data_IF_778685049138
#
_entry.id   IF_778685049138
#
_cell.length_a   1.000
_cell.length_b   1.000
_cell.length_c   1.000
_cell.angle_alpha   90.00
_cell.angle_beta   90.00
_cell.angle_gamma   90.00
#
_symmetry.space_group_name_H-M   'P 1'
#
loop_
_entity.id
_entity.type
_entity.pdbx_description
1 polymer ?
#
# COMPACT_ATOMS: atom_id res chain seq x y z
N UNK A 1 15.61 12.10 1.99
CA UNK A 1 14.08 12.50 3.12
C UNK A 1 13.84 13.43 2.20
N UNK A 2 14.12 14.54 1.89
CA UNK A 2 13.27 15.68 1.15
C UNK A 2 12.81 15.28 -0.07
N UNK A 3 13.80 14.85 -1.07
CA UNK A 3 13.74 14.08 -2.51
C UNK A 3 12.33 13.31 -2.17
N UNK A 4 12.02 12.51 -1.64
CA UNK A 4 11.43 11.60 -1.48
C UNK A 4 9.96 11.91 -1.21
N UNK A 5 10.04 12.81 -0.61
CA UNK A 5 8.73 13.86 -0.16
C UNK A 5 7.90 14.64 -1.65
N UNK A 6 9.20 15.23 -2.10
CA UNK A 6 8.88 15.92 -3.16
C UNK A 6 8.29 14.35 -4.59
N UNK A 7 8.81 13.30 -4.61
CA UNK A 7 8.65 12.50 -5.37
C UNK A 7 7.08 12.12 -5.43
N UNK A 8 6.60 11.41 -4.09
CA UNK A 8 5.09 11.46 -3.11
C UNK A 8 4.13 11.99 -3.44
N UNK A 9 4.50 13.02 -3.72
CA UNK A 9 3.45 14.81 -3.86
C UNK A 9 3.46 14.84 -5.22
N UNK A 10 4.18 14.70 -6.13
CA UNK A 10 4.15 14.65 -7.44
C UNK A 10 3.24 13.56 -7.83
N UNK A 11 3.45 12.39 -7.56
CA UNK A 11 3.18 11.15 -7.80
C UNK A 11 1.67 10.93 -7.82
N UNK A 12 0.80 11.60 -6.61
CA UNK A 12 -0.90 11.51 -6.35
C UNK A 12 -1.37 12.30 -6.86
N UNK A 13 -1.20 13.17 -6.48
CA UNK A 13 -1.45 15.16 -6.94
C UNK A 13 -2.48 15.14 -6.09
N UNK A 14 -2.63 15.40 -5.37
CA UNK A 14 -3.93 15.55 -4.19
C UNK A 14 -4.25 17.03 -4.31
N UNK A 15 -5.67 16.89 -4.22
CA UNK A 15 -6.17 18.44 -4.70
C UNK A 15 -6.17 19.10 -3.35
N UNK A 16 -5.81 18.35 -2.30
CA UNK A 16 -6.31 19.08 -0.83
C UNK A 16 -4.68 18.82 -0.26
N UNK A 17 -4.55 19.44 0.73
CA UNK A 17 -3.23 19.07 1.65
C UNK A 17 -2.77 18.49 1.92
N UNK A 18 -1.58 18.02 1.57
CA UNK A 18 -0.83 16.66 1.90
C UNK A 18 0.39 16.85 2.88
N UNK A 19 0.70 16.16 3.50
CA UNK A 19 1.77 16.31 4.60
C UNK A 19 2.23 15.08 5.01
N UNK A 20 3.35 14.78 4.76
CA UNK A 20 4.23 13.70 5.05
C UNK A 20 5.02 13.92 6.28
N UNK A 21 4.63 13.15 7.63
CA UNK A 21 5.62 12.92 8.71
C UNK A 21 6.13 11.38 8.54
N UNK A 22 7.34 12.00 8.76
CA UNK A 22 8.24 10.83 8.52
C UNK A 22 8.16 10.04 10.61
N UNK A 23 8.08 8.84 10.60
CA UNK A 23 7.91 8.63 12.01
C UNK A 23 8.94 7.45 12.39
N UNK A 24 10.08 6.88 11.47
CA UNK A 24 11.11 5.77 11.49
C UNK A 24 10.89 5.07 11.13
N UNK A 25 12.68 3.94 10.85
CA UNK A 25 12.01 2.43 10.07
C UNK A 25 11.82 2.45 8.67
N UNK A 26 11.80 3.47 8.17
CA UNK A 26 10.93 3.61 6.89
C UNK A 26 9.62 3.64 6.62
N UNK A 27 9.01 4.30 8.00
CA UNK A 27 7.56 4.77 8.24
C UNK A 27 7.50 6.11 7.50
N UNK A 28 6.19 6.57 7.06
CA UNK A 28 5.51 7.93 7.15
C UNK A 28 3.94 7.51 6.97
N UNK A 29 3.50 9.04 8.22
CA UNK A 29 2.54 8.98 8.17
C UNK A 29 1.90 10.46 7.17
N UNK A 30 1.01 9.97 6.18
CA UNK A 30 0.46 10.75 5.46
C UNK A 30 -0.75 11.23 5.69
N UNK A 31 -0.70 12.72 6.14
CA UNK A 31 -1.97 13.28 6.59
C UNK A 31 -2.48 14.33 4.93
N UNK A 32 -3.34 14.08 4.88
CA UNK A 32 -4.32 14.53 3.69
C UNK A 32 -5.59 15.26 4.53
N UNK A 33 -5.99 16.36 3.86
CA UNK A 33 -6.94 17.00 4.73
C UNK A 33 -8.50 16.65 4.06
N UNK A 34 -8.16 15.74 2.79
CA UNK A 34 -9.38 15.22 2.04
C UNK A 34 -9.88 13.95 2.15
N UNK A 35 -10.99 13.35 2.23
CA UNK A 35 -11.25 11.57 1.78
C UNK A 35 -11.20 11.25 0.55
N UNK A 36 -11.32 12.24 -0.18
CA UNK A 36 -11.27 11.75 -1.73
C UNK A 36 -9.73 11.44 -2.53
N UNK A 37 -8.96 12.06 -1.71
CA UNK A 37 -7.60 12.27 -1.89
C UNK A 37 -6.96 10.61 -1.38
N UNK A 38 -7.66 10.52 0.03
CA UNK A 38 -7.40 9.18 0.71
C UNK A 38 -7.92 7.84 -0.09
N UNK A 39 -8.89 8.22 -0.76
CA UNK A 39 -9.56 7.38 -1.57
C UNK A 39 -8.51 6.80 -2.85
N UNK A 40 -8.73 8.19 -3.63
CA UNK A 40 -7.68 8.39 -5.09
C UNK A 40 -5.97 7.54 -4.83
N UNK A 41 -5.58 7.90 -2.93
CA UNK A 41 -4.33 7.06 -3.08
C UNK A 41 -4.39 5.95 -2.45
N UNK A 42 -5.36 5.43 -2.13
CA UNK A 42 -5.73 3.99 -1.44
C UNK A 42 -5.61 3.32 -2.96
N UNK A 43 -6.85 3.39 -3.78
CA UNK A 43 -7.31 2.42 -4.81
C UNK A 43 -6.58 3.19 -5.70
N UNK A 44 -5.48 3.94 -6.22
CA UNK A 44 -4.58 4.16 -7.21
C UNK A 44 -3.07 3.03 -7.61
N UNK A 45 -3.03 2.09 -6.30
CA UNK A 45 -2.76 1.07 -6.46
C UNK A 45 -1.27 0.78 -6.13
N UNK A 46 0.02 -0.13 -6.67
CA UNK A 46 1.12 -0.18 -5.43
C UNK A 46 1.91 1.28 -5.72
N UNK A 47 2.22 2.11 -5.30
CA UNK A 47 3.03 3.03 -5.61
C UNK A 47 4.53 2.68 -5.18
N UNK A 48 5.59 2.98 -6.31
CA UNK A 48 6.86 3.09 -6.41
C UNK A 48 7.40 4.21 -5.71
N UNK A 49 7.84 4.48 -5.10
CA UNK A 49 8.99 5.93 -4.62
C UNK A 49 10.23 5.23 -4.83
N UNK A 50 11.20 5.68 -5.63
CA UNK A 50 12.62 5.45 -6.04
C UNK A 50 12.47 4.32 -6.32
N UNK A 51 12.96 3.25 -5.69
CA UNK A 51 13.43 1.36 -6.05
C UNK A 51 12.18 0.88 -4.90
N UNK A 52 11.56 1.32 -3.92
CA UNK A 52 10.65 0.60 -2.75
C UNK A 52 9.32 0.87 -2.81
N UNK A 53 8.66 -0.46 -2.95
CA UNK A 53 7.59 -0.57 -2.98
C UNK A 53 6.60 -0.17 -1.87
N UNK A 54 6.06 1.22 -1.60
CA UNK A 54 5.12 1.74 -0.79
C UNK A 54 4.08 0.34 -0.12
N UNK A 55 4.08 0.45 1.06
CA UNK A 55 2.78 -0.39 1.33
C UNK A 55 1.87 0.80 2.41
N UNK A 56 0.53 0.64 1.89
CA UNK A 56 -0.48 1.82 2.48
C UNK A 56 -1.06 0.88 3.26
N UNK A 57 -1.44 1.03 4.87
CA UNK A 57 -2.01 1.17 5.72
C UNK A 57 -2.84 1.74 6.65
N UNK A 58 -4.19 1.81 7.09
CA UNK A 58 -4.63 2.09 8.64
C UNK A 58 -3.86 2.80 9.25
N UNK A 59 -4.41 3.84 9.60
CA UNK A 59 -3.90 5.22 10.50
C UNK A 59 -4.24 4.13 11.99
N UNK A 60 -3.38 4.20 12.31
CA UNK A 60 -4.15 4.00 14.06
C UNK A 60 -2.88 4.20 15.11
N UNK A 61 -3.70 4.67 16.16
CA UNK A 61 -3.14 5.25 17.37
C UNK A 61 -2.01 4.37 18.09
N UNK A 62 -0.73 5.19 18.41
CA UNK A 62 0.25 4.31 19.19
C UNK A 62 0.76 3.22 18.46
N UNK A 63 1.00 3.99 16.94
CA UNK A 63 1.89 3.03 16.07
C UNK A 63 3.69 3.02 16.55
N UNK A 64 4.20 1.72 16.90
CA UNK A 64 5.10 2.23 17.40
C UNK A 64 5.73 1.39 16.16
N UNK A 65 7.32 2.48 15.13
CA UNK A 65 7.67 1.43 14.31
C UNK A 65 8.79 0.40 14.49
N UNK A 66 9.16 0.20 16.02
CA UNK A 66 9.71 -0.94 16.48
C UNK A 66 9.32 -1.89 16.96
N UNK A 67 8.08 -2.08 17.81
CA UNK A 67 7.34 -3.46 17.48
C UNK A 67 6.60 -3.51 15.89
N UNK A 68 6.54 -3.06 15.11
CA UNK A 68 5.95 -3.55 14.10
C UNK A 68 6.73 -4.62 13.47
N UNK A 69 6.39 -6.00 13.52
CA UNK A 69 6.91 -7.18 12.57
C UNK A 69 6.38 -7.27 11.21
N UNK A 70 7.35 -7.01 10.53
CA UNK A 70 7.02 -7.13 9.36
C UNK A 70 6.65 -8.69 8.65
N UNK A 71 5.78 -9.41 9.35
CA UNK A 71 4.88 -10.67 9.18
C UNK A 71 3.85 -10.67 8.13
N UNK A 72 3.42 -9.56 7.79
CA UNK A 72 2.49 -9.41 6.74
C UNK A 72 3.50 -8.41 5.64
N UNK A 73 3.10 -8.64 4.49
CA UNK A 73 3.12 -7.32 3.30
C UNK A 73 1.93 -7.36 2.77
N UNK A 74 1.32 -5.99 2.34
CA UNK A 74 0.65 -5.85 2.01
C UNK A 74 1.02 -5.71 0.26
N UNK A 75 0.55 -7.15 -0.51
CA UNK A 75 0.80 -6.96 -1.88
C UNK A 75 -0.20 -6.93 -2.78
N UNK A 76 0.29 -6.01 -4.08
CA UNK A 76 -0.56 -5.65 -4.95
C UNK A 76 -0.80 -6.67 -5.95
N UNK A 77 -2.05 -7.37 -6.30
CA UNK A 77 -1.73 -8.81 -7.45
C UNK A 77 -2.31 -8.28 -8.36
N UNK A 78 -2.07 -8.02 -9.55
CA UNK A 78 -2.58 -7.65 -10.57
C UNK A 78 -2.56 -8.86 -11.10
N UNK A 79 -3.63 -9.02 -11.76
CA UNK A 79 -4.17 -10.42 -12.77
C UNK A 79 -4.40 -9.91 -14.36
N UNK A 80 -3.62 -9.83 -15.24
CA UNK A 80 -3.97 -9.60 -16.32
C UNK A 80 -4.85 -10.79 -17.65
N UNK A 81 -5.82 -10.75 -18.25
CA UNK A 81 -6.93 -11.19 -18.70
C UNK A 81 -7.82 -12.16 -17.78
N UNK A 82 -7.47 -12.08 -16.62
CA UNK A 82 -8.77 -12.07 -15.66
C UNK A 82 -10.56 -12.31 -16.42
N UNK A 83 -10.70 -13.21 -16.75
CA UNK A 83 -12.62 -13.16 -17.13
C UNK A 83 -13.29 -12.57 -15.86
N UNK A 84 -13.80 -11.79 -16.61
CA UNK A 84 -15.31 -11.01 -15.52
C UNK A 84 -16.00 -11.97 -15.05
N UNK A 85 -15.99 -13.25 -15.31
CA UNK A 85 -16.76 -14.74 -14.41
C UNK A 85 -15.64 -14.99 -12.92
N UNK A 86 -14.55 -14.81 -12.98
CA UNK A 86 -13.35 -15.01 -12.18
C UNK A 86 -13.17 -13.81 -10.78
N UNK A 87 -13.92 -12.79 -10.80
CA UNK A 87 -14.30 -12.09 -10.06
C UNK A 87 -15.55 -11.89 -9.65
N UNK A 88 -15.98 -13.12 -8.94
CA UNK A 88 -16.88 -13.33 -7.72
C UNK A 88 -15.29 -12.86 -6.46
N UNK A 89 -15.70 -12.90 -5.04
CA UNK A 89 -14.98 -12.26 -3.94
C UNK A 89 -14.25 -13.77 -3.30
N UNK A 90 -15.72 -15.29 -3.89
CA UNK A 90 -14.79 -16.83 -3.45
C UNK A 90 -13.95 -17.02 -4.02
N UNK A 91 -13.79 -16.72 -5.85
CA UNK A 91 -12.84 -17.10 -6.44
C UNK A 91 -11.01 -16.32 -5.96
N UNK A 92 -11.42 -15.09 -5.98
CA UNK A 92 -10.53 -14.02 -5.24
C UNK A 92 -9.55 -14.42 -4.50
N UNK A 93 -10.23 -14.88 -3.64
CA UNK A 93 -9.58 -15.25 -2.12
C UNK A 93 -9.37 -16.95 -1.86
N UNK A 94 -9.54 -17.84 -3.22
CA UNK A 94 -9.14 -18.87 -3.11
C UNK A 94 -7.58 -18.47 -3.87
N UNK A 95 -7.59 -17.76 -4.94
CA UNK A 95 -6.44 -17.38 -5.53
C UNK A 95 -5.87 -16.69 -4.90
N UNK A 96 -5.66 -16.08 -4.02
CA UNK A 96 -5.18 -15.29 -2.83
C UNK A 96 -3.92 -16.32 -1.56
N UNK A 97 -4.73 -17.01 -1.44
CA UNK A 97 -4.79 -18.35 -0.58
C UNK A 97 -3.44 -19.45 -1.31
N UNK A 98 -3.84 -19.68 -2.96
CA UNK A 98 -3.11 -20.45 -3.26
C UNK A 98 -2.13 -19.60 -3.64
N UNK A 99 -1.78 -18.47 -4.11
CA UNK A 99 -0.19 -17.85 -4.08
C UNK A 99 0.31 -17.71 -2.86
N UNK A 100 -0.50 -17.55 -1.47
CA UNK A 100 0.40 -17.43 -0.23
C UNK A 100 1.33 -19.19 -0.12
N UNK A 101 0.15 -20.02 -0.07
CA UNK A 101 0.96 -21.43 0.04
C UNK A 101 1.94 -21.58 -0.69
N UNK A 102 1.94 -20.84 -1.90
CA UNK A 102 2.96 -21.81 -2.88
C UNK A 102 4.14 -20.61 -2.71
N UNK A 103 4.00 -19.46 -2.45
CA UNK A 103 5.28 -18.53 -1.53
C UNK A 103 5.74 -19.40 -0.24
N UNK A 104 5.06 -19.83 0.92
CA UNK A 104 5.29 -20.53 1.94
C UNK A 104 6.17 -21.73 1.42
N UNK A 105 5.57 -22.73 0.79
CA UNK A 105 6.31 -24.19 0.30
C UNK A 105 7.62 -23.60 -0.26
N UNK A 106 8.20 -22.66 -1.02
CA UNK A 106 9.61 -22.47 -1.61
C UNK A 106 10.71 -22.25 -0.56
N UNK A 107 10.61 -21.72 1.10
CA UNK A 107 11.21 -21.43 2.01
C UNK A 107 11.72 -22.68 3.00
#
# INVERSE_FOLDING_TARGET
>A
MAEARIQTIALWKPIGGCRLIPVGKGYITILLDNEEDRNKIWSGGPWIIGKQLLGLSPWSPFFDPEKQKNSHALVWVKFPGLGVEFWEVETLMSLGVWLFRQSASRH
#
